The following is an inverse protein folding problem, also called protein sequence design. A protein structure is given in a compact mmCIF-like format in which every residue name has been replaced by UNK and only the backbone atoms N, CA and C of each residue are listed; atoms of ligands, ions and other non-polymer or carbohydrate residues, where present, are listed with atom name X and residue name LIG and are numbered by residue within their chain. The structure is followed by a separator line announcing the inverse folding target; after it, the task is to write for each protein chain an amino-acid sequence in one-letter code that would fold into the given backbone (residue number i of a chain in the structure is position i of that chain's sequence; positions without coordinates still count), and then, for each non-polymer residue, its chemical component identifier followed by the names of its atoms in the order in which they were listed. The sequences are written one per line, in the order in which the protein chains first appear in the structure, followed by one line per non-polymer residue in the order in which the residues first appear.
data_IF_597299329791
#
_entry.id   IF_597299329791
#
_cell.length_a   1.000
_cell.length_b   1.000
_cell.length_c   1.000
_cell.angle_alpha   90.00
_cell.angle_beta   90.00
_cell.angle_gamma   90.00
#
_symmetry.space_group_name_H-M   'P 1'
#
loop_
_entity.id
_entity.type
_entity.pdbx_description
1 polymer ?
#
# COMPACT_ATOMS: atom_id res chain seq x y z
N UNK A 1 49.98 -4.80 -44.51
CA UNK A 1 48.79 -3.96 -44.34
C UNK A 1 47.21 -4.07 -44.16
N UNK A 2 47.08 -6.23 -43.74
CA UNK A 2 45.62 -6.04 -43.64
C UNK A 2 45.58 -5.66 -42.15
N UNK A 3 46.01 -4.98 -41.28
CA UNK A 3 45.93 -4.35 -39.77
C UNK A 3 44.67 -2.96 -39.84
N UNK A 4 45.71 -1.82 -40.97
CA UNK A 4 44.53 -0.43 -40.53
C UNK A 4 43.03 -1.16 -40.74
N UNK A 5 42.60 -1.69 -42.03
CA UNK A 5 41.04 -1.81 -42.42
C UNK A 5 40.29 -2.34 -41.49
N UNK A 6 40.76 -3.11 -41.11
CA UNK A 6 39.85 -3.81 -39.15
C UNK A 6 39.80 -2.75 -38.60
N UNK A 7 40.48 -1.38 -38.38
CA UNK A 7 40.91 -0.83 -37.47
C UNK A 7 39.55 0.12 -37.84
N UNK A 8 39.26 1.37 -39.46
CA UNK A 8 38.08 1.62 -39.55
C UNK A 8 36.65 1.20 -39.35
N UNK A 9 36.87 -0.40 -39.76
CA UNK A 9 35.69 -1.01 -39.61
C UNK A 9 35.28 -1.74 -38.12
N UNK A 10 35.99 -1.43 -37.49
CA UNK A 10 35.75 -1.59 -35.88
C UNK A 10 35.37 0.24 -35.34
N UNK A 11 35.42 0.89 -36.32
CA UNK A 11 34.95 2.11 -35.71
C UNK A 11 33.96 2.59 -36.70
N UNK A 12 33.15 1.83 -37.24
CA UNK A 12 32.31 2.14 -38.57
C UNK A 12 31.13 1.30 -37.43
N UNK A 13 31.40 -0.19 -36.76
CA UNK A 13 30.85 -0.73 -35.38
C UNK A 13 30.05 -0.11 -34.61
N UNK A 14 30.77 1.09 -34.07
CA UNK A 14 30.52 1.90 -33.31
C UNK A 14 29.01 2.92 -33.74
N UNK A 15 28.43 2.63 -34.84
CA UNK A 15 27.22 3.69 -34.92
C UNK A 15 26.32 2.81 -35.70
N UNK A 16 26.57 1.46 -36.02
CA UNK A 16 25.65 0.23 -35.87
C UNK A 16 24.51 0.23 -34.12
N UNK A 17 24.10 0.78 -33.71
CA UNK A 17 23.52 0.50 -32.53
C UNK A 17 22.73 -0.84 -32.79
N UNK A 18 22.53 -1.96 -31.92
CA UNK A 18 21.86 -2.74 -31.65
C UNK A 18 20.61 -3.04 -32.16
N UNK A 19 19.91 -3.80 -33.12
CA UNK A 19 18.71 -3.83 -33.77
C UNK A 19 17.31 -3.35 -32.44
N UNK A 20 17.17 -3.40 -31.71
CA UNK A 20 16.18 -3.29 -30.68
C UNK A 20 16.60 -2.26 -29.84
N UNK A 21 17.44 -1.46 -30.09
CA UNK A 21 18.16 -0.25 -29.51
C UNK A 21 17.37 1.13 -30.27
N UNK A 22 17.11 0.66 -31.59
CA UNK A 22 16.24 1.91 -32.24
C UNK A 22 15.46 2.11 -32.27
N UNK A 23 14.32 1.01 -31.65
CA UNK A 23 12.48 1.64 -31.36
C UNK A 23 12.61 1.10 -30.08
N UNK A 24 11.20 1.12 -29.38
CA UNK A 24 10.80 0.14 -28.64
C UNK A 24 11.26 1.12 -27.15
N UNK A 25 10.90 0.22 -25.99
CA UNK A 25 11.18 0.52 -24.27
C UNK A 25 13.16 0.75 -24.12
N UNK A 26 13.29 -0.43 -24.91
CA UNK A 26 14.71 -0.23 -24.63
C UNK A 26 15.56 1.28 -25.15
N UNK A 27 15.22 1.87 -25.93
CA UNK A 27 15.79 3.07 -26.40
C UNK A 27 15.11 4.21 -25.58
N UNK A 28 14.20 4.41 -24.53
CA UNK A 28 14.11 5.17 -23.32
C UNK A 28 15.30 5.46 -22.59
N UNK A 29 15.67 7.06 -22.57
CA UNK A 29 16.81 7.00 -21.44
C UNK A 29 16.36 6.71 -20.07
N UNK A 30 14.97 6.58 -19.50
CA UNK A 30 14.42 6.03 -18.32
C UNK A 30 14.73 4.50 -18.57
N UNK A 31 14.81 3.95 -19.72
CA UNK A 31 15.34 2.18 -19.32
C UNK A 31 15.64 2.04 -18.41
N UNK A 32 15.91 0.77 -17.46
CA UNK A 32 17.03 0.30 -16.67
C UNK A 32 16.44 -1.19 -16.60
N UNK A 33 18.15 -1.76 -17.00
CA UNK A 33 17.84 -3.39 -16.79
C UNK A 33 17.36 -4.25 -15.80
N UNK A 34 16.61 -5.34 -15.72
CA UNK A 34 15.76 -5.58 -14.50
C UNK A 34 17.01 -6.98 -14.18
N UNK A 35 18.04 -6.68 -14.16
CA UNK A 35 18.99 -7.75 -13.65
C UNK A 35 20.15 -6.79 -12.70
N UNK A 36 20.18 -6.65 -11.36
CA UNK A 36 20.63 -5.88 -10.42
C UNK A 36 22.05 -6.62 -10.86
N UNK A 37 23.33 -5.45 -10.06
CA UNK A 37 24.53 -6.60 -9.99
C UNK A 37 24.52 -6.98 -8.59
N UNK A 38 25.43 -8.34 -8.07
CA UNK A 38 24.88 -8.91 -7.03
C UNK A 38 25.96 -8.39 -5.86
N UNK A 39 26.69 -7.38 -6.48
CA UNK A 39 27.11 -6.26 -5.65
C UNK A 39 26.18 -4.71 -4.89
N UNK A 40 25.11 -4.81 -5.96
CA UNK A 40 24.40 -3.61 -5.42
C UNK A 40 22.54 -4.09 -4.65
N UNK A 41 22.25 -5.49 -5.10
CA UNK A 41 21.70 -6.00 -4.15
C UNK A 41 21.76 -6.89 -3.28
N UNK A 42 21.20 -6.87 -1.99
CA UNK A 42 21.36 -7.35 -0.92
C UNK A 42 22.87 -7.77 -0.36
N UNK A 43 23.73 -6.49 -0.37
CA UNK A 43 24.97 -6.62 -0.39
C UNK A 43 25.13 -7.58 1.63
N UNK A 44 24.42 -7.00 2.03
CA UNK A 44 24.35 -7.37 3.10
C UNK A 44 23.28 -9.33 3.45
N UNK A 45 23.81 -10.79 3.75
CA UNK A 45 22.76 -11.20 4.09
C UNK A 45 21.12 -11.08 4.77
N UNK A 46 20.42 -11.43 5.18
CA UNK A 46 19.32 -10.70 6.30
C UNK A 46 19.39 -11.05 7.35
N UNK A 47 20.08 -12.18 7.60
CA UNK A 47 20.37 -12.64 9.44
C UNK A 47 21.96 -11.64 9.38
N UNK A 48 22.63 -11.06 8.34
CA UNK A 48 23.49 -10.42 9.17
C UNK A 48 23.82 -9.25 8.74
N UNK A 49 22.22 -8.35 9.24
CA UNK A 49 22.78 -7.00 8.96
C UNK A 49 23.17 -6.30 9.91
N UNK A 50 23.75 -5.30 9.24
CA UNK A 50 25.16 -4.29 10.10
C UNK A 50 24.68 -3.33 10.92
N UNK A 51 23.35 -3.62 11.32
CA UNK A 51 22.63 -2.25 12.16
C UNK A 51 21.91 -3.35 13.09
N UNK A 52 21.85 -3.02 14.61
CA UNK A 52 20.96 -3.88 15.58
C UNK A 52 19.58 -2.91 15.55
N UNK A 53 18.81 -3.44 15.09
CA UNK A 53 17.56 -2.88 15.21
C UNK A 53 16.73 -3.04 16.33
N UNK A 54 16.01 -1.57 16.76
CA UNK A 54 15.22 -1.51 18.15
C UNK A 54 13.83 -1.62 17.56
N UNK A 55 13.04 -2.47 17.70
CA UNK A 55 11.90 -1.79 17.34
C UNK A 55 11.05 -1.66 18.55
N UNK A 56 10.65 -0.70 18.76
CA UNK A 56 9.36 -0.20 19.81
C UNK A 56 7.99 -0.95 20.42
N UNK A 57 7.81 -1.25 21.31
CA UNK A 57 6.72 -2.13 21.68
C UNK A 57 5.62 -1.40 22.09
N UNK A 58 5.88 -0.27 22.94
CA UNK A 58 4.45 0.22 23.34
C UNK A 58 5.07 2.09 23.14
N UNK A 59 4.36 2.44 23.64
CA UNK A 59 4.36 4.32 23.66
C UNK A 59 5.40 4.47 25.10
N UNK A 60 5.65 5.58 25.35
CA UNK A 60 6.81 6.06 26.01
C UNK A 60 6.27 6.31 27.16
N UNK A 61 4.70 6.91 27.14
CA UNK A 61 3.78 7.37 28.13
C UNK A 61 3.12 6.04 29.10
N UNK A 62 3.07 5.06 28.33
CA UNK A 62 2.57 3.83 28.81
C UNK A 62 3.22 2.77 29.67
N UNK A 63 4.90 3.40 29.64
CA UNK A 63 5.77 2.34 29.86
C UNK A 63 5.96 2.09 31.18
N UNK A 64 5.72 3.93 32.12
CA UNK A 64 5.63 3.76 33.23
C UNK A 64 4.15 3.59 33.96
N UNK A 65 3.18 4.61 33.37
CA UNK A 65 1.73 4.36 33.69
C UNK A 65 0.79 3.52 33.36
N UNK A 66 1.19 1.84 34.05
CA UNK A 66 0.72 0.70 33.67
C UNK A 66 -0.73 0.55 33.65
N UNK A 67 -1.39 1.81 34.25
CA UNK A 67 -2.95 1.59 34.41
C UNK A 67 -4.00 1.26 33.06
N UNK A 68 -4.22 -0.29 32.80
CA UNK A 68 -4.90 -1.18 32.07
C UNK A 68 -6.19 -0.50 31.55
N UNK A 69 -6.97 -0.27 32.83
CA UNK A 69 -8.47 -0.16 32.54
C UNK A 69 -8.66 1.09 31.89
N UNK A 70 -7.71 2.02 32.10
CA UNK A 70 -8.39 2.98 30.79
C UNK A 70 -7.68 3.32 29.53
N UNK A 71 -7.01 2.36 29.11
CA UNK A 71 -6.52 1.91 27.65
C UNK A 71 -7.30 0.39 27.03
N UNK A 72 -7.89 -0.02 27.80
CA UNK A 72 -8.75 -1.21 27.55
C UNK A 72 -9.75 -0.60 26.41
N UNK A 73 -9.57 -1.09 25.59
CA UNK A 73 -10.75 -0.11 24.53
C UNK A 73 -11.62 -1.86 23.66
N UNK A 74 -11.31 -2.94 24.45
CA UNK A 74 -11.93 -4.35 24.11
C UNK A 74 -13.34 -4.06 25.01
N UNK A 75 -13.23 -3.84 26.24
CA UNK A 75 -14.23 -3.63 27.13
C UNK A 75 -15.10 -2.37 27.09
N UNK A 76 -14.29 -1.35 27.26
CA UNK A 76 -14.61 0.17 27.30
C UNK A 76 -15.93 0.36 26.09
N UNK A 77 -17.03 -0.56 26.32
CA UNK A 77 -17.64 -0.71 24.75
C UNK A 77 -18.67 -0.39 25.26
N UNK A 78 -19.98 0.84 24.84
CA UNK A 78 -21.10 1.02 25.67
C UNK A 78 -21.92 -0.25 25.91
N UNK A 79 -22.68 -0.77 26.45
CA UNK A 79 -23.22 -1.85 26.73
C UNK A 79 -24.54 -1.97 25.66
N UNK A 80 -24.61 -2.72 25.07
CA UNK A 80 -25.90 -3.11 24.13
C UNK A 80 -27.26 -2.73 24.53
N UNK A 81 -28.25 -1.67 24.24
CA UNK A 81 -29.40 -1.09 24.51
C UNK A 81 -30.48 -1.99 23.72
N UNK A 82 -31.33 -2.31 23.88
CA UNK A 82 -32.56 -3.03 23.11
C UNK A 82 -33.91 -2.22 23.93
N UNK A 83 -34.12 -2.09 23.02
CA UNK A 83 -35.67 -1.00 22.93
C UNK A 83 -36.87 -2.40 22.29
N UNK A 84 -37.84 -2.55 22.78
CA UNK A 84 -39.00 -3.16 22.45
C UNK A 84 -39.73 -1.83 21.15
N UNK A 85 -40.04 -1.70 19.90
CA UNK A 85 -40.53 -0.85 19.39
C UNK A 85 -41.96 -1.88 18.78
N UNK A 86 -43.51 -1.39 19.56
CA UNK A 86 -44.78 -1.22 19.18
C UNK A 86 -45.32 -0.63 17.88
N UNK A 87 -46.22 -0.83 17.53
CA UNK A 87 -47.17 -0.43 16.13
C UNK A 87 -47.37 1.00 16.76
N UNK A 88 -47.74 1.64 17.73
CA UNK A 88 -48.21 2.86 18.47
C UNK A 88 -46.91 3.79 18.33
N UNK A 89 -45.83 3.42 18.61
CA UNK A 89 -44.75 4.09 18.83
C UNK A 89 -43.75 4.43 17.04
N UNK A 90 -44.12 3.27 16.05
CA UNK A 90 -44.19 3.58 15.09
C UNK A 90 -44.54 4.23 13.87
N UNK A 91 -46.18 4.37 14.65
CA UNK A 91 -47.07 5.30 14.14
C UNK A 91 -47.12 7.14 14.01
N UNK A 92 -46.48 6.86 15.53
CA UNK A 92 -46.33 8.28 16.05
C UNK A 92 -44.79 8.58 15.09
N UNK A 93 -43.55 7.89 14.78
CA UNK A 93 -42.63 8.39 14.37
C UNK A 93 -42.84 8.57 12.72
N UNK A 94 -43.68 7.81 11.94
CA UNK A 94 -44.46 8.26 11.06
C UNK A 94 -45.07 9.17 10.58
N UNK A 95 -45.51 9.54 11.32
CA UNK A 95 -46.45 11.17 11.68
C UNK A 95 -45.49 12.51 11.71
N UNK A 96 -44.31 12.01 12.49
CA UNK A 96 -43.61 13.03 13.19
C UNK A 96 -42.49 13.22 11.76
N UNK A 97 -42.34 12.18 10.80
CA UNK A 97 -41.19 12.12 10.21
C UNK A 97 -41.65 12.86 8.51
N UNK A 98 -40.90 13.93 8.42
CA UNK A 98 -40.94 14.55 7.12
C UNK A 98 -39.32 14.69 6.19
N UNK A 99 -39.43 14.48 5.06
CA UNK A 99 -38.28 14.16 4.31
C UNK A 99 -37.80 15.45 3.55
N UNK A 100 -36.43 15.92 3.94
CA UNK A 100 -35.88 16.95 2.87
C UNK A 100 -35.12 16.00 2.25
N UNK A 101 -34.34 17.16 1.74
CA UNK A 101 -33.25 16.61 0.53
C UNK A 101 -32.11 16.39 1.19
N UNK A 102 -31.99 16.59 2.64
CA UNK A 102 -30.11 16.09 3.22
C UNK A 102 -30.58 14.83 3.85
N UNK A 103 -32.08 14.37 4.14
CA UNK A 103 -32.49 13.07 4.75
C UNK A 103 -31.84 11.60 3.54
N UNK A 104 -31.49 12.09 2.46
CA UNK A 104 -31.39 11.21 1.57
C UNK A 104 -29.73 10.95 1.78
N UNK A 105 -29.49 8.82 1.82
CA UNK A 105 -28.26 8.64 2.18
C UNK A 105 -27.15 9.22 0.86
N UNK A 106 -26.21 9.99 0.68
CA UNK A 106 -25.40 10.89 -0.07
C UNK A 106 -24.88 9.18 -0.93
N UNK A 107 -25.08 9.92 -2.20
CA UNK A 107 -24.23 9.06 -3.09
C UNK A 107 -23.58 8.99 -3.34
N UNK A 108 -22.46 7.56 -3.52
CA UNK A 108 -20.76 8.01 -3.75
C UNK A 108 -20.74 7.84 -5.10
N UNK A 109 -20.56 8.83 -5.36
CA UNK A 109 -20.33 9.98 -6.79
C UNK A 109 -19.05 9.32 -7.10
N UNK A 110 -18.68 8.53 -8.14
CA UNK A 110 -17.26 8.17 -8.60
C UNK A 110 -17.27 9.33 -9.90
N UNK A 111 -15.99 10.11 -9.95
CA UNK A 111 -16.04 10.98 -10.77
C UNK A 111 -15.48 10.63 -12.19
N UNK A 112 -15.92 11.55 -13.07
CA UNK A 112 -15.67 10.81 -14.08
C UNK A 112 -14.17 11.12 -14.33
N UNK A 113 -13.55 10.14 -14.34
CA UNK A 113 -11.79 10.09 -14.57
C UNK A 113 -11.41 10.15 -15.82
N UNK A 114 -10.60 11.16 -16.42
CA UNK A 114 -9.84 11.34 -17.74
C UNK A 114 -8.41 10.57 -17.38
N UNK A 115 -8.01 9.62 -18.14
CA UNK A 115 -7.35 8.67 -17.36
C UNK A 115 -5.89 9.66 -18.49
N UNK A 116 -5.03 10.36 -17.92
CA UNK A 116 -3.81 10.70 -18.43
C UNK A 116 -2.58 10.11 -17.62
N UNK A 117 -1.76 9.62 -18.73
CA UNK A 117 -0.62 8.60 -18.50
C UNK A 117 0.46 9.21 -17.59
N UNK A 118 0.60 10.85 -17.73
CA UNK A 118 1.74 11.27 -17.05
C UNK A 118 1.22 12.75 -15.89
N UNK A 119 0.10 12.73 -16.39
CA UNK A 119 -0.09 14.69 -15.52
C UNK A 119 0.00 14.80 -13.63
N UNK A 120 0.24 13.47 -13.63
CA UNK A 120 0.61 13.30 -11.88
C UNK A 120 1.68 13.43 -11.94
N UNK A 121 2.81 14.75 -11.10
CA UNK A 121 4.09 14.66 -10.78
C UNK A 121 4.72 14.24 -12.16
N UNK A 122 4.79 14.32 -13.08
CA UNK A 122 5.13 13.93 -14.90
C UNK A 122 5.66 12.96 -14.84
N UNK A 123 5.20 11.42 -14.41
CA UNK A 123 4.77 10.51 -14.61
C UNK A 123 6.29 9.52 -13.68
N UNK A 124 6.32 10.29 -12.52
CA UNK A 124 7.48 10.45 -11.42
C UNK A 124 7.23 10.99 -9.96
N UNK A 125 5.89 9.99 -9.27
CA UNK A 125 6.15 10.59 -8.01
C UNK A 125 7.26 10.60 -6.89
N UNK A 126 7.78 11.46 -6.71
CA UNK A 126 8.65 12.26 -5.44
C UNK A 126 8.17 11.80 -4.26
N UNK A 127 8.58 10.42 -3.41
CA UNK A 127 8.10 9.98 -2.67
C UNK A 127 8.40 11.17 -0.75
N UNK A 128 9.01 12.50 -1.15
CA UNK A 128 9.09 13.37 -0.35
C UNK A 128 7.54 13.58 0.49
N UNK A 129 6.58 13.68 0.02
CA UNK A 129 5.36 13.92 0.47
C UNK A 129 4.95 12.41 1.28
N UNK A 130 5.52 11.63 1.41
CA UNK A 130 5.26 10.52 2.22
C UNK A 130 6.07 10.70 3.31
N UNK A 131 6.94 11.34 3.52
CA UNK A 131 7.79 11.63 4.63
C UNK A 131 6.90 12.52 5.38
N UNK A 132 6.41 13.47 5.19
CA UNK A 132 5.37 14.79 5.32
C UNK A 132 4.31 13.98 5.73
N UNK A 133 3.75 13.27 5.26
CA UNK A 133 2.62 12.32 6.26
C UNK A 133 3.07 10.90 6.60
N UNK A 134 4.21 10.86 6.88
CA UNK A 134 4.54 9.87 8.12
C UNK A 134 4.80 10.44 9.22
N UNK A 135 5.79 12.13 9.27
CA UNK A 135 5.44 13.03 10.26
C UNK A 135 4.03 13.70 11.02
N UNK A 136 3.06 12.95 10.01
CA UNK A 136 1.61 13.78 10.08
C UNK A 136 0.81 12.06 11.08
N UNK A 137 1.24 10.71 10.72
CA UNK A 137 0.80 10.04 11.42
C UNK A 137 1.86 9.80 12.76
N UNK A 138 3.09 10.14 12.34
CA UNK A 138 3.72 9.92 14.11
C UNK A 138 3.45 11.18 14.93
N UNK A 139 2.22 12.24 14.28
CA UNK A 139 1.62 13.10 15.37
C UNK A 139 0.13 12.85 15.56
N UNK A 140 -0.26 11.97 14.69
CA UNK A 140 -1.85 11.43 14.71
C UNK A 140 -2.01 10.07 15.47
N UNK A 141 -1.44 9.34 16.22
CA UNK A 141 -2.37 8.38 17.08
C UNK A 141 -3.11 7.16 16.45
N UNK A 142 -2.62 6.98 15.07
CA UNK A 142 -3.63 5.72 14.65
C UNK A 142 -2.53 4.51 14.95
N UNK A 143 -2.28 3.71 15.34
CA UNK A 143 -1.83 2.36 16.13
C UNK A 143 -2.26 1.28 15.20
N UNK A 144 -1.69 0.80 14.02
CA UNK A 144 -2.13 -0.53 13.83
C UNK A 144 -1.13 -1.65 13.70
N UNK A 145 -2.49 -2.61 14.51
CA UNK A 145 -1.51 -3.49 15.08
C UNK A 145 -1.00 -4.49 13.85
N UNK A 146 0.13 -4.82 13.50
CA UNK A 146 0.36 -5.75 12.39
C UNK A 146 1.10 -7.20 13.65
N UNK A 147 -0.13 -8.32 13.67
CA UNK A 147 -0.08 -9.58 14.49
C UNK A 147 0.83 -10.45 13.73
N UNK A 148 2.03 -10.81 14.15
CA UNK A 148 3.15 -11.66 13.37
C UNK A 148 2.22 -12.99 13.65
N UNK A 149 2.23 -14.08 12.71
CA UNK A 149 1.55 -15.03 13.07
C UNK A 149 2.65 -16.43 12.89
N UNK A 150 2.69 -16.61 14.31
CA UNK A 150 4.22 -18.08 14.60
C UNK A 150 3.95 -18.04 15.83
N UNK A 151 2.64 -18.80 15.70
CA UNK A 151 2.76 -19.78 17.10
C UNK A 151 1.19 -19.52 17.67
N UNK A 152 -0.07 -19.88 17.24
CA UNK A 152 -1.14 -20.32 17.90
C UNK A 152 -1.45 -21.79 17.23
N UNK A 153 -1.33 -22.92 18.09
CA UNK A 153 -2.27 -24.10 17.73
C UNK A 153 -3.44 -23.68 18.93
N UNK A 154 -4.78 -22.95 18.38
CA UNK A 154 -5.93 -23.61 19.23
C UNK A 154 -6.80 -23.28 18.18
N UNK A 155 -7.75 -24.33 17.93
CA UNK A 155 -8.85 -24.61 17.69
C UNK A 155 -9.85 -23.63 16.61
N UNK A 156 -10.26 -24.12 15.85
CA UNK A 156 -11.33 -24.27 14.91
C UNK A 156 -12.50 -22.88 15.79
N UNK A 157 -12.35 -21.54 15.38
CA UNK A 157 -14.04 -21.06 15.51
C UNK A 157 -14.30 -19.72 14.53
N UNK A 158 -14.42 -19.51 13.88
CA UNK A 158 -14.36 -18.08 13.61
C UNK A 158 -13.43 -17.63 12.54
N UNK A 159 -13.38 -18.32 11.55
CA UNK A 159 -12.58 -17.35 10.27
C UNK A 159 -13.04 -16.34 9.68
N UNK A 160 -12.74 -14.99 9.72
CA UNK A 160 -13.72 -14.33 9.21
C UNK A 160 -12.07 -13.44 7.98
N UNK A 161 -12.67 -13.94 6.65
CA UNK A 161 -11.75 -13.81 5.49
C UNK A 161 -11.73 -12.26 5.28
N UNK A 162 -10.88 -11.53 6.03
CA UNK A 162 -10.66 -10.39 5.41
C UNK A 162 -10.44 -10.78 3.64
N UNK A 163 -10.66 -10.61 3.17
CA UNK A 163 -10.28 -10.14 1.38
C UNK A 163 -10.02 -10.00 0.83
N UNK A 164 -8.17 -9.96 0.99
CA UNK A 164 -7.29 -8.64 0.19
C UNK A 164 -7.71 -9.71 -1.61
N UNK A 165 -8.11 -8.25 -2.22
CA UNK A 165 -8.44 -8.92 -3.37
C UNK A 165 -7.05 -8.80 -4.06
N UNK A 166 -6.03 -9.77 -4.25
CA UNK A 166 -5.46 -9.95 -5.35
C UNK A 166 -5.87 -10.17 -6.45
N UNK A 167 -5.51 -9.16 -7.10
CA UNK A 167 -5.74 -8.60 -8.94
C UNK A 167 -4.77 -9.82 -9.05
N UNK A 168 -5.17 -10.60 -9.33
CA UNK A 168 -4.44 -11.84 -10.57
C UNK A 168 -4.68 -12.22 -11.92
N UNK A 169 -3.39 -11.20 -12.05
CA UNK A 169 -3.19 -10.83 -13.67
C UNK A 169 -3.30 -12.91 -14.08
N UNK A 170 -3.70 -12.31 -15.34
CA UNK A 170 -4.05 -14.12 -15.89
C UNK A 170 -2.90 -14.65 -17.11
N UNK A 171 -2.23 -15.52 -16.35
CA UNK A 171 -1.81 -16.24 -17.06
C UNK A 171 -1.89 -16.17 -18.80
N UNK A 172 -1.18 -15.52 -19.44
CA UNK A 172 -0.80 -15.63 -20.66
C UNK A 172 -0.17 -17.03 -21.37
N UNK A 173 -0.69 -18.25 -21.59
CA UNK A 173 0.02 -18.86 -22.13
C UNK A 173 0.81 -18.95 -23.38
N UNK A 174 2.05 -18.99 -23.98
CA UNK A 174 2.15 -19.05 -24.91
C UNK A 174 2.61 -20.50 -25.35
N UNK A 175 2.13 -21.46 -26.12
CA UNK A 175 2.81 -22.52 -27.40
C UNK A 175 3.08 -22.10 -28.49
#
# INVERSE_FOLDING_TARGET
MASAGKALLQSFKRFFKMPWEITGPCTSPEYRSSVPMATEYRRFCPATAPAKVRVPTSEPETVFDIKYYTRDRRRDRPPVRRTLLRKPDVERIMAAKAFGPDDFPKVYLTEQVEEDENARGGGYQKWQQVAELSSFIATNRFFCCWVNFKKCHLTTDSVVFIGLYSVILPEFSFA
#
